data_IF_043271054427
#
_entry.id   IF_043271054427
#
_cell.length_a   1.000
_cell.length_b   1.000
_cell.length_c   1.000
_cell.angle_alpha   90.00
_cell.angle_beta   90.00
_cell.angle_gamma   90.00
#
_symmetry.space_group_name_H-M   'P 1'
#
loop_
_entity.id
_entity.type
_entity.pdbx_description
1 polymer ?
#
# COMPACT_ATOMS: atom_id res chain seq x y z
N UNK A 1 -31.93 -54.00 0.58
CA UNK A 1 -32.43 -52.59 1.31
C UNK A 1 -31.46 -51.79 2.19
N UNK A 2 -30.25 -52.47 2.96
CA UNK A 2 -29.40 -51.37 3.25
C UNK A 2 -28.65 -50.93 3.02
N UNK A 3 -28.06 -51.27 1.67
CA UNK A 3 -26.83 -50.68 1.04
C UNK A 3 -27.10 -49.20 0.80
N UNK A 4 -28.00 -49.15 -0.03
CA UNK A 4 -28.65 -47.89 -0.51
C UNK A 4 -28.57 -46.46 0.67
N UNK A 5 -29.11 -47.10 2.06
CA UNK A 5 -29.48 -45.90 3.15
C UNK A 5 -27.87 -45.65 3.49
N UNK A 6 -27.06 -46.02 3.15
CA UNK A 6 -25.61 -46.04 3.88
C UNK A 6 -24.89 -45.34 2.55
N UNK A 7 -25.04 -45.66 1.14
CA UNK A 7 -24.53 -44.40 0.18
C UNK A 7 -25.24 -42.78 0.21
N UNK A 8 -26.20 -42.85 0.23
CA UNK A 8 -27.42 -41.85 0.84
C UNK A 8 -26.50 -40.66 1.75
N UNK A 9 -26.41 -41.04 2.64
CA UNK A 9 -25.61 -40.68 3.97
C UNK A 9 -24.67 -40.67 3.79
N UNK A 10 -23.50 -40.79 2.97
CA UNK A 10 -21.95 -40.63 2.47
C UNK A 10 -22.22 -39.40 1.69
N UNK A 11 -23.08 -39.32 0.70
CA UNK A 11 -23.57 -38.44 -0.40
C UNK A 11 -24.07 -37.20 -0.24
N UNK A 12 -24.91 -37.54 0.88
CA UNK A 12 -25.29 -35.81 1.68
C UNK A 12 -23.91 -35.75 2.29
N UNK A 13 -23.56 -36.27 3.53
CA UNK A 13 -22.55 -35.50 3.92
C UNK A 13 -21.34 -34.90 3.05
N UNK A 14 -21.05 -35.22 2.38
CA UNK A 14 -19.99 -34.65 1.10
C UNK A 14 -20.35 -33.92 0.53
N UNK A 15 -21.75 -33.45 -0.11
CA UNK A 15 -22.07 -32.50 -0.29
C UNK A 15 -22.38 -31.03 0.46
N UNK A 16 -23.31 -31.53 2.09
CA UNK A 16 -23.06 -30.78 2.90
C UNK A 16 -21.57 -30.05 3.16
N UNK A 17 -20.37 -30.78 3.53
CA UNK A 17 -19.22 -30.41 3.42
C UNK A 17 -18.17 -29.40 2.18
N UNK A 18 -18.71 -30.20 0.69
CA UNK A 18 -18.39 -29.07 -0.20
C UNK A 18 -19.08 -27.90 0.33
N UNK A 19 -20.42 -27.88 0.03
CA UNK A 19 -21.30 -26.27 0.51
C UNK A 19 -20.94 -25.10 1.32
N UNK A 20 -20.26 -26.15 2.99
CA UNK A 20 -19.46 -25.21 4.03
C UNK A 20 -17.82 -25.18 3.49
N UNK A 21 -17.30 -25.95 2.86
CA UNK A 21 -16.07 -25.04 2.34
C UNK A 21 -16.38 -24.09 0.92
N UNK A 22 -17.33 -24.59 0.61
CA UNK A 22 -17.32 -22.97 -0.52
C UNK A 22 -18.17 -21.95 0.19
N UNK A 23 -19.08 -21.99 1.25
CA UNK A 23 -19.43 -20.84 1.66
C UNK A 23 -18.24 -20.35 2.96
N UNK A 24 -17.36 -21.19 3.12
CA UNK A 24 -16.12 -20.63 4.13
C UNK A 24 -15.11 -19.93 2.73
N UNK A 25 -14.89 -20.20 2.00
CA UNK A 25 -14.08 -19.52 0.74
C UNK A 25 -14.47 -17.96 0.41
N UNK A 26 -15.65 -18.25 0.44
CA UNK A 26 -16.82 -16.93 -0.20
C UNK A 26 -16.71 -15.91 1.15
N UNK A 27 -16.99 -16.50 2.18
CA UNK A 27 -16.94 -15.44 3.59
C UNK A 27 -15.63 -14.98 3.35
N UNK A 28 -14.26 -15.44 3.48
CA UNK A 28 -13.32 -15.08 3.50
C UNK A 28 -12.71 -14.14 2.39
N UNK A 29 -13.35 -14.20 1.11
CA UNK A 29 -12.79 -13.22 -0.10
C UNK A 29 -13.97 -11.86 0.33
N UNK A 30 -14.43 -11.69 1.28
CA UNK A 30 -15.79 -10.71 1.61
C UNK A 30 -14.92 -10.09 2.37
N UNK A 31 -13.42 -10.47 3.04
CA UNK A 31 -13.33 -9.44 4.01
C UNK A 31 -12.10 -8.40 3.55
N UNK A 32 -11.41 -9.19 2.35
CA UNK A 32 -9.93 -8.60 1.56
C UNK A 32 -10.21 -7.47 1.29
N UNK A 33 -9.66 -6.36 1.07
CA UNK A 33 -10.03 -5.37 0.57
C UNK A 33 -8.85 -5.30 -1.07
N UNK A 34 -9.83 -5.14 -2.01
CA UNK A 34 -9.53 -5.45 -3.80
C UNK A 34 -7.95 -4.33 -3.62
N UNK A 35 -7.07 -5.36 -3.79
CA UNK A 35 -5.55 -4.31 -3.84
C UNK A 35 -5.31 -4.30 -5.47
N UNK A 36 -5.04 -3.32 -6.08
CA UNK A 36 -4.87 -2.79 -7.58
C UNK A 36 -3.78 -1.80 -7.63
N UNK A 37 -3.31 -1.68 -8.47
CA UNK A 37 -2.40 -0.36 -9.46
C UNK A 37 -3.63 1.01 -8.64
N UNK A 38 -4.27 1.50 -9.05
CA UNK A 38 -4.86 2.99 -8.84
C UNK A 38 -5.09 2.82 -7.49
N UNK A 39 -5.65 2.25 -6.45
CA UNK A 39 -5.98 2.09 -5.12
C UNK A 39 -4.35 2.14 -4.70
N UNK A 40 -3.82 1.50 -4.50
CA UNK A 40 -2.16 1.66 -4.31
C UNK A 40 -1.34 3.12 -4.68
N UNK A 41 -1.78 3.64 -5.92
CA UNK A 41 -1.29 5.04 -6.35
C UNK A 41 -1.87 6.01 -5.92
N UNK A 42 -3.61 5.88 -5.77
CA UNK A 42 -4.40 6.65 -5.49
C UNK A 42 -4.03 6.93 -3.67
N UNK A 43 -3.50 5.91 -2.99
CA UNK A 43 -3.55 6.04 -1.18
C UNK A 43 -2.00 7.46 -1.27
N UNK A 44 -0.64 6.23 -2.03
CA UNK A 44 0.42 6.73 -1.97
C UNK A 44 0.71 7.89 -2.13
N UNK A 45 0.19 8.52 -3.14
CA UNK A 45 0.68 9.84 -3.69
C UNK A 45 -0.08 10.94 -2.89
N UNK A 46 -0.99 11.15 -1.55
CA UNK A 46 -1.26 11.66 -1.36
C UNK A 46 -0.52 12.10 0.38
N UNK A 47 -0.09 10.18 0.62
CA UNK A 47 0.43 10.20 2.14
C UNK A 47 1.74 10.62 1.83
N UNK A 48 2.28 10.72 1.35
CA UNK A 48 3.58 10.75 0.43
C UNK A 48 3.91 12.47 0.33
N UNK A 49 3.10 13.14 -0.25
CA UNK A 49 2.88 14.75 -0.55
C UNK A 49 3.16 15.48 0.96
N UNK A 50 1.44 14.46 1.92
CA UNK A 50 1.86 15.11 2.82
C UNK A 50 3.03 14.90 3.94
N UNK A 51 3.62 14.01 4.25
CA UNK A 51 4.59 13.37 4.65
C UNK A 51 6.29 14.60 4.27
N UNK A 52 6.15 14.82 3.15
CA UNK A 52 7.17 15.55 2.44
C UNK A 52 6.59 16.88 3.24
N UNK A 53 5.67 18.13 2.96
CA UNK A 53 5.40 18.86 3.35
C UNK A 53 5.78 19.02 5.28
N UNK A 54 5.43 17.57 5.99
CA UNK A 54 5.66 17.95 7.47
C UNK A 54 7.54 17.89 7.20
N UNK A 55 8.35 17.19 6.17
CA UNK A 55 9.51 16.95 6.55
C UNK A 55 10.55 18.48 6.26
N UNK A 56 9.92 18.99 4.99
CA UNK A 56 9.92 20.47 4.83
C UNK A 56 9.92 21.90 6.09
N UNK A 57 8.54 21.26 6.73
CA UNK A 57 8.32 22.17 8.00
C UNK A 57 9.58 21.95 8.74
N UNK A 58 9.86 20.96 8.95
CA UNK A 58 11.36 20.34 9.98
C UNK A 58 12.38 21.04 9.56
N UNK A 59 12.53 20.92 8.16
CA UNK A 59 13.48 21.36 7.50
C UNK A 59 14.04 22.90 7.20
N UNK A 60 12.60 23.63 7.85
CA UNK A 60 12.55 24.89 7.56
C UNK A 60 12.34 25.64 6.90
N UNK A 61 11.33 24.83 5.66
CA UNK A 61 10.78 24.70 4.11
C UNK A 61 9.45 24.92 4.57
N UNK A 62 8.69 26.48 5.95
CA UNK A 62 6.94 26.06 5.66
C UNK A 62 6.66 26.96 4.52
N UNK A 63 5.27 26.31 4.78
CA UNK A 63 4.45 26.86 3.27
C UNK A 63 4.37 26.13 1.89
N UNK A 64 4.78 25.11 1.91
CA UNK A 64 3.90 24.18 1.24
C UNK A 64 2.56 23.36 1.46
N UNK A 65 2.36 22.85 0.45
CA UNK A 65 1.09 22.38 0.91
C UNK A 65 0.69 21.12 -0.23
N UNK A 66 0.16 20.11 0.29
CA UNK A 66 0.22 18.78 -0.51
C UNK A 66 -0.21 18.96 -2.24
N UNK A 67 -1.19 19.89 -2.32
CA UNK A 67 -1.13 20.01 -3.89
C UNK A 67 -0.89 20.71 -4.63
N UNK A 68 0.63 21.42 -3.99
CA UNK A 68 1.80 22.17 -4.75
C UNK A 68 2.59 21.15 -5.07
N UNK A 69 2.90 20.07 -4.19
CA UNK A 69 3.79 18.87 -3.94
C UNK A 69 3.34 17.96 -5.60
N UNK A 70 2.12 17.79 -5.50
CA UNK A 70 1.58 17.12 -6.53
C UNK A 70 2.07 15.89 -6.69
N UNK A 71 1.88 15.09 -5.89
CA UNK A 71 2.87 13.98 -5.64
C UNK A 71 1.79 13.11 -6.93
N UNK A 72 2.63 12.34 -8.01
CA UNK A 72 1.92 11.05 -8.90
C UNK A 72 2.89 9.74 -9.01
N UNK A 73 2.45 9.22 -8.38
CA UNK A 73 3.36 7.87 -8.55
C UNK A 73 2.35 7.05 -9.71
N UNK A 74 3.62 6.24 -10.22
CA UNK A 74 3.53 5.16 -10.89
C UNK A 74 4.04 3.53 -10.76
N UNK A 75 2.89 3.07 -10.30
CA UNK A 75 2.90 1.24 -9.61
C UNK A 75 3.29 0.27 -10.60
N UNK A 76 4.36 -0.59 -9.92
CA UNK A 76 4.26 -1.70 -10.70
C UNK A 76 4.55 -2.79 -9.61
N UNK A 77 3.71 -4.65 -10.20
CA UNK A 77 4.20 -5.76 -9.05
C UNK A 77 5.03 -6.25 -10.08
N UNK A 78 6.81 -6.13 -9.51
CA UNK A 78 7.86 -7.07 -9.54
C UNK A 78 7.71 -8.24 -10.23
N UNK A 79 6.60 -8.84 -9.63
CA UNK A 79 6.67 -10.46 -9.76
C UNK A 79 5.95 -10.68 -11.37
N UNK A 80 5.97 -11.47 -12.23
CA UNK A 80 5.47 -11.94 -13.35
C UNK A 80 4.30 -12.08 -13.19
N UNK A 81 3.37 -11.71 -14.48
CA UNK A 81 1.98 -12.24 -14.11
C UNK A 81 1.06 -11.31 -13.50
N UNK A 82 1.41 -10.70 -12.43
CA UNK A 82 1.02 -10.13 -11.19
C UNK A 82 -0.55 -9.27 -12.06
N UNK A 83 -0.32 -8.82 -13.18
CA UNK A 83 -1.48 -7.88 -13.61
C UNK A 83 -1.30 -6.32 -12.66
N UNK A 84 -0.48 -6.17 -11.76
CA UNK A 84 -0.57 -5.22 -11.03
C UNK A 84 -2.03 -5.32 -9.91
N UNK A 85 -1.99 -6.47 -9.52
CA UNK A 85 -2.71 -6.50 -8.43
C UNK A 85 -2.51 -7.44 -7.04
N UNK A 86 -3.17 -7.55 -6.25
CA UNK A 86 -3.17 -8.33 -4.79
C UNK A 86 -1.89 -7.95 -4.09
N UNK A 87 -1.75 -8.37 -2.37
CA UNK A 87 -1.16 -8.10 -1.71
C UNK A 87 0.66 -8.64 -2.29
N UNK A 88 1.19 -7.87 -1.43
CA UNK A 88 2.52 -8.25 -1.95
C UNK A 88 3.84 -7.42 -1.61
N UNK A 89 5.23 -7.76 -1.23
CA UNK A 89 6.37 -7.17 -1.06
C UNK A 89 6.74 -6.41 -2.44
N UNK A 90 6.15 -6.68 -3.23
CA UNK A 90 7.10 -6.25 -4.64
C UNK A 90 6.62 -5.32 -5.23
N UNK A 91 5.69 -4.66 -4.47
CA UNK A 91 5.68 -3.38 -5.31
C UNK A 91 6.42 -2.23 -5.12
N UNK A 92 6.51 -1.52 -6.36
CA UNK A 92 7.43 -0.97 -6.65
C UNK A 92 7.28 0.72 -7.64
N UNK A 93 7.14 1.88 -6.77
CA UNK A 93 6.26 2.97 -7.36
C UNK A 93 7.34 3.80 -7.42
N UNK A 94 7.22 4.41 -8.71
CA UNK A 94 8.15 5.22 -9.28
C UNK A 94 7.44 6.48 -9.06
N UNK A 95 7.73 7.53 -7.73
CA UNK A 95 7.04 9.16 -7.18
C UNK A 95 7.51 9.84 -8.16
N UNK A 96 6.96 10.62 -9.19
CA UNK A 96 7.02 12.51 -9.36
C UNK A 96 6.31 13.16 -8.21
N UNK A 97 7.36 14.20 -8.59
CA UNK A 97 6.48 15.51 -7.27
C UNK A 97 7.39 16.73 -7.86
N UNK A 98 6.60 17.91 -7.35
CA UNK A 98 7.24 19.22 -7.49
C UNK A 98 8.06 19.48 -6.06
N UNK A 99 9.28 19.42 -5.83
CA UNK A 99 10.00 20.40 -4.76
C UNK A 99 9.15 21.83 -4.42
N UNK A 100 10.06 22.22 -3.21
CA UNK A 100 10.01 23.39 -2.89
C UNK A 100 10.73 24.58 -3.37
N UNK A 101 11.28 24.55 -4.57
CA UNK A 101 11.89 25.32 -5.32
C UNK A 101 11.08 25.20 -6.55
N UNK A 102 10.05 24.43 -6.71
CA UNK A 102 9.40 24.41 -8.08
C UNK A 102 10.13 23.19 -9.23
N UNK A 103 11.16 22.65 -8.68
CA UNK A 103 11.72 21.59 -9.41
C UNK A 103 11.38 20.23 -9.10
N UNK A 104 10.79 19.76 -10.48
CA UNK A 104 10.12 17.99 -10.56
C UNK A 104 12.16 17.40 -10.19
N UNK A 105 10.80 16.45 -8.78
CA UNK A 105 11.75 14.95 -8.91
C UNK A 105 11.36 14.18 -8.87
N UNK A 106 12.21 12.84 -8.80
CA UNK A 106 11.42 11.41 -8.64
C UNK A 106 12.56 10.72 -8.27
N UNK A 107 11.77 9.66 -7.74
CA UNK A 107 12.06 8.26 -6.70
C UNK A 107 11.39 7.46 -6.91
N UNK A 108 12.09 6.27 -6.57
CA UNK A 108 11.50 4.99 -6.67
C UNK A 108 11.32 4.52 -4.73
N UNK A 109 10.04 4.19 -4.33
CA UNK A 109 9.50 3.64 -3.67
C UNK A 109 9.41 2.24 -3.65
N UNK A 110 9.61 1.57 -2.67
CA UNK A 110 9.40 -0.10 -2.37
C UNK A 110 8.50 -0.53 -1.57
N UNK A 111 7.32 -1.25 -1.71
CA UNK A 111 5.62 -1.03 -1.08
C UNK A 111 6.05 -2.22 -0.60
N UNK A 112 5.63 -2.50 0.85
CA UNK A 112 5.04 -4.33 1.15
C UNK A 112 3.35 -3.58 1.39
N UNK A 113 2.46 -3.87 0.47
CA UNK A 113 0.67 -3.92 0.69
C UNK A 113 0.11 -4.97 1.31
N UNK A 114 -0.46 -5.50 2.09
CA UNK A 114 -0.94 -6.04 2.74
C UNK A 114 -2.94 -6.17 2.29
N UNK A 115 -2.91 -7.63 2.44
CA UNK A 115 -4.41 -7.79 1.82
C UNK A 115 -5.66 -6.75 2.98
N UNK A 116 -5.08 -6.27 3.94
CA UNK A 116 -6.39 -5.15 4.14
C UNK A 116 -6.52 -3.71 3.76
N UNK A 117 -5.04 -4.10 2.68
CA UNK A 117 -5.16 -2.37 1.83
C UNK A 117 -4.26 -1.41 2.75
N UNK A 118 -3.65 -1.61 3.67
CA UNK A 118 -2.81 -0.88 4.01
C UNK A 118 -1.06 -1.48 3.65
N UNK A 119 -0.21 -0.54 3.82
CA UNK A 119 1.38 -1.22 3.17
C UNK A 119 2.37 -0.08 4.47
N UNK A 120 3.60 -0.36 4.19
CA UNK A 120 4.72 -0.26 4.51
C UNK A 120 5.65 0.79 3.28
N UNK A 121 6.07 1.97 2.86
CA UNK A 121 6.71 2.34 1.47
C UNK A 121 7.95 2.41 2.88
N UNK A 122 8.91 2.60 1.52
CA UNK A 122 10.57 2.63 1.93
C UNK A 122 11.22 3.28 0.94
N UNK A 123 11.63 4.73 0.59
CA UNK A 123 11.80 5.65 0.09
C UNK A 123 13.41 5.90 0.19
N UNK A 124 13.72 6.28 -1.05
CA UNK A 124 14.99 5.87 -1.90
C UNK A 124 16.07 7.84 -1.50
N UNK A 125 16.69 7.03 -0.25
CA UNK A 125 17.35 7.94 1.09
C UNK A 125 18.51 8.67 0.00
N UNK A 126 18.87 8.48 -1.52
CA UNK A 126 19.65 9.76 -1.59
C UNK A 126 18.79 10.93 -2.14
N UNK A 127 17.63 10.44 -2.01
CA UNK A 127 16.65 11.25 -2.47
C UNK A 127 15.93 12.39 -1.44
N UNK A 128 15.33 11.28 -0.64
CA UNK A 128 14.53 11.96 -0.04
C UNK A 128 15.17 12.33 2.00
N UNK A 129 16.81 11.99 1.36
CA UNK A 129 17.18 12.33 2.85
C UNK A 129 17.44 10.88 3.72
N UNK A 130 18.36 11.09 4.54
CA UNK A 130 18.64 9.95 5.71
C UNK A 130 17.41 9.36 6.44
N UNK A 131 17.39 8.67 7.23
CA UNK A 131 16.20 8.28 8.54
C UNK A 131 16.27 9.01 9.78
N UNK A 132 17.30 9.97 9.87
CA UNK A 132 17.30 10.84 10.98
C UNK A 132 17.84 12.46 10.41
N UNK A 133 16.49 13.53 10.32
CA UNK A 133 17.25 14.74 9.99
C UNK A 133 17.60 15.88 11.46
N UNK A 134 17.99 16.78 10.98
CA UNK A 134 18.32 17.54 12.05
C UNK A 134 16.53 18.62 11.92
N UNK A 135 16.23 18.59 12.91
CA UNK A 135 14.81 20.27 12.63
C UNK A 135 15.25 21.16 12.66
N UNK A 136 14.87 22.56 12.23
CA UNK A 136 15.23 23.42 12.84
C UNK A 136 15.11 23.63 14.40
N UNK A 137 14.55 23.31 15.41
CA UNK A 137 14.66 23.46 16.35
C UNK A 137 15.87 22.73 17.18
N UNK A 138 16.78 22.14 16.06
CA UNK A 138 18.16 21.23 16.65
C UNK A 138 18.34 20.23 16.71
N UNK A 139 17.10 19.72 17.21
CA UNK A 139 17.41 18.03 17.36
C UNK A 139 16.44 16.97 16.31
N UNK A 140 17.59 15.64 16.25
CA UNK A 140 17.46 14.90 15.11
C UNK A 140 15.77 13.97 15.58
N UNK A 141 15.22 14.12 14.65
CA UNK A 141 14.15 13.44 14.12
C UNK A 141 13.59 12.82 13.36
N UNK A 142 13.52 11.71 13.40
CA UNK A 142 13.05 10.64 11.84
C UNK A 142 12.12 10.92 10.99
N UNK A 143 12.74 11.17 10.11
CA UNK A 143 12.60 11.98 8.48
C UNK A 143 11.23 11.43 7.93
N UNK A 144 10.07 11.83 8.30
CA UNK A 144 8.99 11.40 8.12
C UNK A 144 8.20 10.77 6.80
N UNK A 145 9.19 10.66 5.76
CA UNK A 145 9.36 10.27 3.97
C UNK A 145 10.58 9.47 4.03
N UNK A 146 11.16 8.88 4.88
CA UNK A 146 12.12 7.57 4.78
C UNK A 146 11.63 6.15 4.75
N UNK A 147 10.71 6.16 5.83
CA UNK A 147 9.91 4.60 5.41
C UNK A 147 8.77 5.34 6.02
N UNK A 148 7.07 5.10 5.57
CA UNK A 148 6.31 5.11 6.50
C UNK A 148 4.96 4.18 5.84
N UNK A 149 4.12 4.22 6.78
CA UNK A 149 3.00 3.60 6.70
C UNK A 149 1.74 4.35 6.21
N UNK A 150 0.99 4.00 4.95
CA UNK A 150 -0.59 4.11 4.66
C UNK A 150 -1.16 3.14 4.16
N UNK A 151 -2.55 3.14 4.16
CA UNK A 151 -4.40 2.41 4.07
C UNK A 151 -4.67 3.00 3.08
N UNK A 152 -5.60 2.44 1.95
CA UNK A 152 -6.26 2.71 1.35
C UNK A 152 -6.94 3.46 1.90
N UNK A 153 -8.30 4.52 0.77
CA UNK A 153 -9.65 5.17 1.74
C UNK A 153 -10.46 4.13 1.31
N UNK A 154 -11.28 3.89 2.09
CA UNK A 154 -12.96 2.85 2.71
C UNK A 154 -14.13 3.67 1.95
N UNK A 155 -13.45 5.10 1.67
CA UNK A 155 -14.58 5.79 1.09
C UNK A 155 -14.98 5.31 -0.49
#
# INVERSE_FOLDING_TARGET
MRLHRLASGRLLRAAVAASAATALTAALAGCATDVTRPRVEGSLGPVFANLYVQQQTLLGHPGLTPTAIAARPTCHRSTPGSHDKGAGSDWICQVGWTDGTGKTQSGKFELQVRSNGCYQAGGPSKIVGPIMIRSVAGKQVINPVFEFDGCFDTT
#
